data_IF_386012793306
#
_entry.id   IF_386012793306
#
_cell.length_a   1.000
_cell.length_b   1.000
_cell.length_c   1.000
_cell.angle_alpha   90.00
_cell.angle_beta   90.00
_cell.angle_gamma   90.00
#
_symmetry.space_group_name_H-M   'P 1'
#
loop_
_entity.id
_entity.type
_entity.pdbx_description
1 polymer ?
#
# COMPACT_ATOMS: atom_id res chain seq x y z
N UNK A 1 -37.34 -45.47 -50.56
CA UNK A 1 -36.59 -44.57 -51.30
C UNK A 1 -36.31 -43.28 -51.37
N UNK A 2 -35.05 -42.85 -50.87
CA UNK A 2 -34.29 -41.37 -51.60
C UNK A 2 -35.55 -40.36 -51.56
N UNK A 3 -34.91 -39.12 -50.93
CA UNK A 3 -33.99 -38.29 -50.80
C UNK A 3 -34.40 -36.38 -51.01
N UNK A 4 -34.21 -35.80 -49.45
CA UNK A 4 -33.48 -34.85 -49.75
C UNK A 4 -33.84 -33.80 -48.59
N UNK A 5 -32.82 -33.55 -47.20
CA UNK A 5 -31.79 -32.70 -47.07
C UNK A 5 -32.43 -31.42 -47.17
N UNK A 6 -32.79 -30.66 -46.07
CA UNK A 6 -32.40 -29.40 -45.68
C UNK A 6 -31.59 -29.26 -44.26
N UNK A 7 -30.32 -29.06 -44.63
CA UNK A 7 -29.41 -28.98 -43.06
C UNK A 7 -29.49 -27.47 -42.71
N UNK A 8 -30.24 -27.00 -41.13
CA UNK A 8 -30.44 -25.65 -40.49
C UNK A 8 -28.86 -26.16 -39.56
N UNK A 9 -27.63 -24.80 -39.62
CA UNK A 9 -26.64 -24.65 -38.73
C UNK A 9 -27.24 -23.90 -37.55
N UNK A 10 -27.77 -24.73 -36.12
CA UNK A 10 -27.96 -24.19 -35.08
C UNK A 10 -26.38 -24.13 -34.57
N UNK A 11 -25.98 -22.90 -34.53
CA UNK A 11 -24.85 -22.68 -33.90
C UNK A 11 -24.85 -21.98 -32.46
N UNK A 12 -24.93 -23.31 -31.53
CA UNK A 12 -24.65 -22.31 -30.26
C UNK A 12 -23.66 -21.73 -29.95
N UNK A 13 -23.93 -20.41 -29.71
CA UNK A 13 -22.86 -19.62 -28.71
C UNK A 13 -23.33 -19.25 -27.10
N UNK A 14 -22.77 -20.50 -26.80
CA UNK A 14 -22.93 -20.40 -25.19
C UNK A 14 -21.23 -19.70 -24.46
N UNK A 15 -21.22 -19.00 -23.97
CA UNK A 15 -19.91 -18.55 -23.23
C UNK A 15 -19.56 -16.90 -23.53
N UNK A 16 -20.49 -15.69 -23.04
CA UNK A 16 -19.88 -14.29 -22.70
C UNK A 16 -20.67 -13.74 -21.96
N UNK A 17 -21.16 -14.23 -21.06
CA UNK A 17 -22.19 -13.92 -20.12
C UNK A 17 -21.46 -13.65 -18.57
N UNK A 18 -20.48 -14.20 -18.44
CA UNK A 18 -20.03 -14.61 -17.31
C UNK A 18 -19.48 -14.18 -16.64
N UNK A 19 -17.80 -13.04 -17.32
CA UNK A 19 -16.80 -12.47 -16.88
C UNK A 19 -17.28 -11.00 -16.11
N UNK A 20 -18.20 -10.39 -16.66
CA UNK A 20 -17.86 -9.40 -16.34
C UNK A 20 -18.72 -9.29 -14.65
N UNK A 21 -19.96 -9.88 -14.44
CA UNK A 21 -20.47 -10.32 -13.38
C UNK A 21 -19.05 -11.09 -12.26
N UNK A 22 -18.29 -11.69 -12.47
CA UNK A 22 -16.81 -11.87 -11.42
C UNK A 22 -16.04 -10.38 -11.35
N UNK A 23 -15.75 -9.51 -12.58
CA UNK A 23 -14.92 -8.69 -11.92
C UNK A 23 -15.70 -7.34 -11.51
N UNK A 24 -17.11 -7.02 -11.12
CA UNK A 24 -18.17 -6.63 -10.73
C UNK A 24 -18.06 -7.10 -8.76
N UNK A 25 -17.71 -8.34 -8.71
CA UNK A 25 -17.89 -8.86 -7.25
C UNK A 25 -16.27 -8.62 -6.99
N UNK A 26 -15.37 -8.72 -7.54
CA UNK A 26 -14.05 -8.48 -6.87
C UNK A 26 -13.59 -6.78 -6.56
N UNK A 27 -14.37 -6.09 -7.47
CA UNK A 27 -14.15 -4.61 -7.24
C UNK A 27 -15.00 -4.26 -5.89
N UNK A 28 -15.79 -4.91 -5.58
CA UNK A 28 -16.52 -4.74 -3.90
C UNK A 28 -15.62 -5.07 -2.82
N UNK A 29 -14.09 -5.51 -2.83
CA UNK A 29 -13.30 -6.16 -1.69
C UNK A 29 -12.19 -5.19 -1.82
N UNK A 30 -11.89 -4.03 -2.60
CA UNK A 30 -11.03 -3.18 -2.78
C UNK A 30 -11.31 -1.94 -2.09
N UNK A 31 -10.35 -1.49 -1.39
CA UNK A 31 -9.73 -0.40 -1.09
C UNK A 31 -10.46 0.81 -1.78
N UNK A 32 -11.72 1.81 -1.69
CA UNK A 32 -12.61 2.83 -2.52
C UNK A 32 -11.02 3.88 -2.74
N UNK A 33 -10.06 3.76 -3.82
CA UNK A 33 -9.27 4.36 -4.68
C UNK A 33 -9.17 4.99 -6.04
N UNK A 34 -10.44 4.39 -6.64
CA UNK A 34 -11.32 4.83 -8.02
C UNK A 34 -12.33 4.56 -8.36
N UNK A 35 -13.16 5.88 -8.52
CA UNK A 35 -14.23 6.00 -9.60
C UNK A 35 -14.21 7.87 -9.73
N UNK A 36 -13.96 8.22 -10.84
CA UNK A 36 -14.50 9.07 -11.89
C UNK A 36 -14.09 10.76 -11.47
N UNK A 37 -13.60 11.10 -12.94
CA UNK A 37 -13.20 12.38 -12.89
C UNK A 37 -13.80 13.18 -13.61
N UNK A 38 -13.77 14.76 -13.05
CA UNK A 38 -13.26 15.42 -14.27
C UNK A 38 -12.99 17.24 -13.87
N UNK A 39 -12.25 17.81 -14.31
CA UNK A 39 -11.95 19.57 -13.88
C UNK A 39 -11.57 20.54 -13.03
N UNK A 40 -10.22 20.88 -12.77
CA UNK A 40 -9.42 21.94 -13.14
C UNK A 40 -9.64 22.90 -11.62
N UNK A 41 -8.10 23.09 -11.59
CA UNK A 41 -7.78 24.52 -11.38
C UNK A 41 -7.10 25.04 -10.10
N UNK A 42 -5.65 24.77 -9.51
CA UNK A 42 -4.71 25.77 -9.35
C UNK A 42 -4.60 26.81 -8.11
N UNK A 43 -3.99 26.37 -6.93
CA UNK A 43 -3.50 27.32 -5.64
C UNK A 43 -3.16 27.20 -4.66
N UNK A 44 -1.25 27.22 -4.48
CA UNK A 44 -0.68 26.60 -3.47
C UNK A 44 -0.22 28.24 -2.59
N UNK A 45 0.38 27.88 -1.35
CA UNK A 45 1.47 28.30 -0.38
C UNK A 45 2.50 27.33 0.40
N UNK A 46 3.56 27.62 0.70
CA UNK A 46 4.48 26.85 0.73
C UNK A 46 4.40 26.49 2.54
N UNK A 47 4.99 25.53 2.55
CA UNK A 47 5.21 24.75 4.01
C UNK A 47 7.02 24.20 4.45
N UNK A 48 7.18 24.43 5.59
CA UNK A 48 8.71 24.45 6.18
C UNK A 48 9.52 23.11 5.95
N UNK A 49 10.85 22.97 5.81
CA UNK A 49 11.44 21.62 5.48
C UNK A 49 12.14 20.79 6.58
N UNK A 50 11.22 19.92 6.33
CA UNK A 50 11.90 18.46 7.28
C UNK A 50 12.68 18.28 6.29
N UNK A 51 13.95 17.64 6.59
CA UNK A 51 15.16 16.54 5.57
C UNK A 51 14.54 15.62 5.06
N UNK A 52 13.27 15.66 3.88
CA UNK A 52 13.05 14.78 3.30
C UNK A 52 13.61 13.84 1.96
N UNK A 53 13.68 12.20 2.41
CA UNK A 53 14.50 12.12 1.40
C UNK A 53 13.56 11.79 0.38
N UNK A 54 14.19 12.95 -0.38
CA UNK A 54 13.11 13.13 -2.24
C UNK A 54 12.85 11.98 -2.80
N UNK A 55 11.86 11.52 -3.38
CA UNK A 55 11.82 10.46 -4.20
C UNK A 55 12.98 10.80 -5.90
N UNK A 56 13.82 9.96 -5.82
CA UNK A 56 14.56 9.59 -6.56
C UNK A 56 14.97 8.23 -7.51
N UNK A 57 14.99 7.93 -8.50
CA UNK A 57 15.35 6.69 -9.22
C UNK A 57 16.55 6.82 -9.87
N UNK A 58 17.68 7.40 -8.72
CA UNK A 58 19.38 7.58 -8.99
C UNK A 58 19.80 5.92 -9.03
N UNK A 59 20.38 5.73 -9.47
CA UNK A 59 21.42 4.76 -9.60
C UNK A 59 22.09 4.56 -8.49
N UNK A 60 21.90 3.31 -7.75
CA UNK A 60 22.54 3.34 -6.70
C UNK A 60 24.95 3.12 -7.08
N UNK A 61 24.84 2.88 -7.92
CA UNK A 61 26.38 2.78 -8.39
C UNK A 61 26.86 4.05 -8.88
N UNK A 62 27.29 5.19 -7.94
CA UNK A 62 28.41 6.02 -8.35
C UNK A 62 29.75 5.30 -8.26
N UNK A 63 30.43 5.01 -9.17
CA UNK A 63 31.68 4.54 -9.50
C UNK A 63 32.57 5.32 -8.88
N UNK A 64 33.48 4.10 -7.36
CA UNK A 64 34.42 4.59 -7.00
C UNK A 64 35.37 5.37 -7.95
N UNK A 65 35.74 6.11 -7.46
CA UNK A 65 37.40 6.82 -8.28
C UNK A 65 38.37 5.73 -8.35
N UNK A 66 38.85 5.16 -9.35
CA UNK A 66 40.51 4.32 -9.20
C UNK A 66 41.10 4.84 -8.62
N UNK A 67 41.31 4.24 -7.37
CA UNK A 67 42.67 4.89 -6.91
C UNK A 67 43.78 4.54 -7.64
N UNK A 68 44.57 5.17 -8.33
CA UNK A 68 46.02 5.38 -9.27
C UNK A 68 46.81 4.49 -8.74
N UNK A 69 47.28 3.25 -9.41
CA UNK A 69 48.24 2.29 -8.37
C UNK A 69 49.60 2.85 -8.72
N UNK A 70 49.87 3.08 -7.68
CA UNK A 70 51.68 3.54 -7.61
C UNK A 70 52.43 2.45 -7.60
N UNK A 71 53.33 2.30 -8.83
CA UNK A 71 53.78 1.11 -8.72
C UNK A 71 55.09 1.10 -8.17
N UNK A 72 55.53 -0.04 -7.16
CA UNK A 72 56.46 -0.26 -6.27
C UNK A 72 56.99 -1.70 -7.18
N UNK A 73 58.35 -1.47 -7.56
CA UNK A 73 59.29 -2.45 -8.08
C UNK A 73 59.40 -3.62 -7.51
N UNK A 74 59.25 -4.78 -8.49
CA UNK A 74 59.24 -6.34 -8.05
C UNK A 74 60.34 -6.61 -7.26
N UNK A 75 60.27 -7.38 -6.46
CA UNK A 75 61.15 -8.57 -5.34
C UNK A 75 60.62 -10.13 -5.86
N UNK A 76 61.73 -10.48 -6.30
CA UNK A 76 61.61 -11.95 -6.90
C UNK A 76 60.37 -13.20 -6.02
N UNK A 77 60.05 -13.66 -7.00
CA UNK A 77 58.48 -15.15 -6.62
C UNK A 77 59.65 -16.13 -5.62
N UNK A 78 58.60 -16.56 -4.73
CA UNK A 78 58.76 -17.57 -3.95
C UNK A 78 57.87 -18.47 -4.14
N UNK A 79 57.91 -19.48 -4.29
CA UNK A 79 57.25 -20.80 -4.99
C UNK A 79 56.74 -21.18 -3.67
N UNK A 80 55.31 -21.26 -3.14
CA UNK A 80 54.65 -21.94 -1.86
C UNK A 80 52.90 -21.49 -2.40
N UNK A 81 52.18 -22.89 -2.55
CA UNK A 81 51.22 -23.49 -3.22
C UNK A 81 50.47 -22.19 -1.98
N UNK A 82 49.59 -21.00 -2.35
CA UNK A 82 48.52 -20.39 -1.62
C UNK A 82 47.33 -21.30 -1.63
N UNK A 83 46.74 -21.89 -1.10
CA UNK A 83 45.59 -22.10 -0.41
C UNK A 83 44.31 -21.07 -0.98
N UNK A 84 43.77 -21.44 -1.78
CA UNK A 84 42.19 -20.43 -1.66
C UNK A 84 41.86 -20.32 -0.33
N UNK A 85 41.59 -18.74 -0.43
CA UNK A 85 40.63 -18.60 0.59
C UNK A 85 39.51 -18.80 0.33
N UNK A 86 38.45 -19.56 0.61
CA UNK A 86 37.18 -19.80 0.80
C UNK A 86 36.68 -18.16 1.40
N UNK A 87 36.50 -17.41 0.60
CA UNK A 87 35.54 -16.64 1.11
C UNK A 87 33.81 -16.93 1.29
N UNK A 88 33.90 -16.49 2.34
CA UNK A 88 32.69 -17.12 3.26
C UNK A 88 31.44 -16.19 2.33
N UNK A 89 30.18 -16.62 2.77
CA UNK A 89 29.23 -15.31 2.10
C UNK A 89 28.98 -14.76 2.57
N UNK A 90 29.22 -14.17 3.90
CA UNK A 90 28.98 -12.77 4.56
C UNK A 90 28.66 -11.45 3.71
N UNK A 91 29.77 -11.19 3.15
CA UNK A 91 29.97 -9.83 2.06
C UNK A 91 28.26 -9.73 1.29
N UNK A 92 27.95 -11.23 1.18
CA UNK A 92 26.98 -10.97 -0.34
C UNK A 92 25.36 -10.72 0.44
N UNK A 93 25.07 -11.30 1.66
CA UNK A 93 24.04 -10.89 2.42
C UNK A 93 23.90 -9.61 3.00
N UNK A 94 24.76 -8.86 3.61
CA UNK A 94 24.81 -7.72 3.61
C UNK A 94 24.49 -6.95 2.08
N UNK A 95 25.16 -6.82 1.41
CA UNK A 95 24.71 -6.39 -0.11
C UNK A 95 23.01 -6.42 -0.48
N UNK A 96 22.23 -7.67 -0.10
CA UNK A 96 21.17 -7.70 -0.31
C UNK A 96 20.11 -7.15 0.23
N UNK A 97 20.92 -7.52 1.78
CA UNK A 97 19.68 -6.26 2.84
C UNK A 97 19.74 -5.31 2.41
N UNK A 98 21.16 -4.77 2.41
CA UNK A 98 21.08 -3.47 1.90
C UNK A 98 20.15 -2.73 0.57
N UNK A 99 20.29 -3.81 -0.29
CA UNK A 99 19.34 -3.17 -1.90
C UNK A 99 17.92 -3.35 -1.68
N UNK A 100 17.67 -4.10 -0.92
CA UNK A 100 15.91 -4.60 -0.50
C UNK A 100 15.71 -3.29 0.27
N UNK A 101 16.05 -2.75 1.44
CA UNK A 101 16.04 -2.00 2.53
C UNK A 101 15.85 -0.66 1.49
N UNK A 102 16.55 -0.45 0.45
CA UNK A 102 17.10 1.12 -0.42
C UNK A 102 15.80 0.83 -1.07
N UNK A 103 15.36 -0.08 -1.99
CA UNK A 103 14.35 -0.62 -3.03
C UNK A 103 13.24 0.10 -2.34
N UNK A 104 13.46 -0.59 -0.90
CA UNK A 104 11.53 -0.31 0.29
C UNK A 104 11.24 1.01 0.43
N UNK A 105 12.77 1.84 1.00
CA UNK A 105 12.55 3.03 1.38
C UNK A 105 12.34 3.95 0.59
N UNK A 106 12.66 3.85 -1.24
CA UNK A 106 12.80 4.34 -2.53
C UNK A 106 11.43 4.46 -3.20
N UNK A 107 10.79 3.37 -2.88
CA UNK A 107 9.51 2.91 -2.94
C UNK A 107 8.52 3.89 -2.24
N UNK A 108 8.26 3.76 -0.78
CA UNK A 108 7.92 4.87 0.27
C UNK A 108 8.23 6.41 -0.12
N UNK A 109 8.93 6.88 -0.37
CA UNK A 109 9.15 7.97 -0.60
C UNK A 109 8.76 8.73 -2.10
N UNK A 110 8.80 7.57 -3.24
CA UNK A 110 7.79 7.97 -4.21
C UNK A 110 6.40 7.70 -4.17
N UNK A 111 6.28 6.75 -3.39
CA UNK A 111 4.54 6.89 -3.11
C UNK A 111 4.58 7.99 -2.14
N UNK A 112 4.74 8.67 -1.16
CA UNK A 112 4.64 10.01 -0.71
C UNK A 112 5.03 11.12 -1.45
N UNK A 113 5.27 11.31 -2.35
CA UNK A 113 5.60 12.64 -3.81
C UNK A 113 4.87 12.38 -4.36
N UNK A 114 3.70 11.10 -4.76
CA UNK A 114 2.93 10.70 -5.45
C UNK A 114 3.53 10.68 -7.01
N UNK A 115 5.02 10.38 -7.34
CA UNK A 115 5.81 10.27 -8.24
C UNK A 115 5.65 8.91 -8.92
N UNK A 116 4.56 9.03 -9.86
CA UNK A 116 4.15 7.70 -10.68
C UNK A 116 4.82 7.49 -11.70
N UNK A 117 5.77 8.11 -11.94
CA UNK A 117 6.97 7.95 -13.20
C UNK A 117 7.61 7.34 -12.16
N UNK A 118 8.30 7.21 -11.07
CA UNK A 118 9.32 6.80 -10.40
C UNK A 118 8.45 5.17 -9.67
N UNK A 119 7.58 4.99 -9.29
CA UNK A 119 7.02 4.39 -8.61
C UNK A 119 7.00 2.85 -9.43
N UNK A 120 6.53 3.47 -10.63
CA UNK A 120 6.60 2.19 -12.07
C UNK A 120 7.54 1.35 -12.12
N UNK A 121 8.86 2.29 -11.66
CA UNK A 121 9.71 1.38 -11.77
C UNK A 121 10.58 0.10 -10.44
N UNK A 122 10.11 1.13 -9.48
CA UNK A 122 10.31 0.13 -7.72
C UNK A 122 9.31 -1.07 -7.75
N UNK A 123 8.11 -0.73 -8.87
CA UNK A 123 7.21 -1.92 -8.16
C UNK A 123 6.29 -2.88 -9.78
N UNK A 124 5.63 -3.67 -9.41
CA UNK A 124 5.32 -4.55 -10.83
C UNK A 124 3.78 -3.99 -10.92
N UNK A 125 3.22 -4.40 -11.75
CA UNK A 125 1.89 -4.14 -12.12
C UNK A 125 0.85 -4.68 -11.29
N UNK A 126 1.43 -6.07 -10.62
CA UNK A 126 0.93 -6.82 -9.49
C UNK A 126 0.50 -5.81 -8.48
N UNK A 127 1.74 -5.56 -7.67
CA UNK A 127 1.57 -3.95 -6.87
C UNK A 127 0.78 -3.25 -7.02
N UNK A 128 1.41 -2.53 -7.95
CA UNK A 128 0.29 -1.29 -8.36
C UNK A 128 -1.19 -1.78 -7.94
N UNK A 129 -1.41 -3.11 -8.82
CA UNK A 129 -3.20 -2.97 -8.63
C UNK A 129 -3.69 -3.29 -7.49
N UNK A 130 -2.40 -3.96 -6.48
CA UNK A 130 -2.57 -4.25 -4.56
C UNK A 130 -2.91 -2.55 -4.06
N UNK A 131 -2.21 -1.64 -4.40
CA UNK A 131 -2.37 -0.07 -3.67
C UNK A 131 -3.76 0.31 -3.86
N UNK A 132 -4.60 -0.29 -5.03
CA UNK A 132 -6.20 -0.05 -4.93
C UNK A 132 -7.08 -0.68 -4.42
N UNK A 133 -6.29 -2.00 -3.94
CA UNK A 133 -7.09 -3.16 -2.70
C UNK A 133 -7.56 -4.46 -4.23
N UNK A 134 -6.67 -4.16 -5.71
CA UNK A 134 -7.05 -4.89 -6.34
C UNK A 134 -6.47 -6.15 -6.56
N UNK A 135 -6.73 -7.22 -6.39
CA UNK A 135 -6.40 -9.09 -7.07
C UNK A 135 -5.45 -8.83 -8.18
N UNK A 136 -6.10 -8.15 -9.45
CA UNK A 136 -5.88 -8.37 -10.61
C UNK A 136 -4.81 -6.84 -10.65
N UNK A 137 -3.78 -7.54 -11.55
CA UNK A 137 -2.56 -6.46 -11.94
C UNK A 137 -3.18 -5.09 -12.58
N UNK A 138 -2.90 -3.95 -12.02
CA UNK A 138 -2.54 -2.49 -12.62
C UNK A 138 -1.95 -2.02 -13.81
N UNK A 139 -2.27 -2.04 -15.17
CA UNK A 139 -0.99 -1.51 -15.95
C UNK A 139 -0.48 -0.17 -15.87
N UNK A 140 0.73 -0.24 -16.18
CA UNK A 140 1.45 1.13 -16.03
C UNK A 140 0.65 2.00 -16.31
N UNK A 141 0.71 2.31 -17.21
CA UNK A 141 -0.92 3.74 -17.97
C UNK A 141 -1.83 4.00 -17.02
N UNK A 142 -2.00 2.55 -16.62
CA UNK A 142 -3.72 2.65 -15.54
C UNK A 142 -3.56 3.32 -14.58
N UNK A 143 -2.28 3.11 -13.89
CA UNK A 143 -1.80 3.85 -12.70
C UNK A 143 -1.74 4.62 -12.77
N UNK A 144 -0.63 5.26 -14.01
CA UNK A 144 -0.13 6.49 -14.29
C UNK A 144 -1.74 7.98 -14.29
N UNK A 145 -2.46 7.28 -15.16
CA UNK A 145 -4.01 8.06 -15.14
C UNK A 145 -4.78 7.93 -13.89
N UNK A 146 -4.33 6.94 -13.19
CA UNK A 146 -5.23 7.10 -11.59
C UNK A 146 -4.89 7.91 -10.86
N UNK A 147 -3.74 7.98 -10.40
CA UNK A 147 -2.54 8.51 -9.29
C UNK A 147 -2.29 9.99 -9.32
N UNK A 148 -2.51 10.41 -10.70
CA UNK A 148 -2.10 12.10 -10.88
C UNK A 148 -3.46 12.79 -10.68
N UNK A 149 -4.35 12.22 -9.88
CA UNK A 149 -5.82 12.51 -8.91
C UNK A 149 -6.08 12.38 -8.02
N UNK A 150 -5.21 11.62 -7.51
CA UNK A 150 -5.22 11.25 -6.03
C UNK A 150 -3.90 11.96 -4.83
N UNK A 151 -4.29 12.61 -3.74
CA UNK A 151 -3.62 12.92 -2.78
C UNK A 151 -2.54 11.77 -2.18
N UNK A 152 -0.78 12.74 -2.08
CA UNK A 152 -0.15 11.59 -1.70
C UNK A 152 -0.67 11.32 -0.21
N UNK A 153 -0.66 10.03 0.24
CA UNK A 153 -0.98 9.46 1.51
C UNK A 153 0.81 9.46 1.95
N UNK A 154 1.65 9.68 3.04
CA UNK A 154 2.37 9.81 3.76
C UNK A 154 2.95 8.19 3.85
N UNK A 155 4.17 7.75 3.32
CA UNK A 155 4.59 6.30 3.51
C UNK A 155 6.33 6.33 4.34
N UNK A 156 6.39 6.10 5.43
CA UNK A 156 8.02 5.41 6.20
C UNK A 156 7.61 4.20 5.90
N UNK A 157 9.07 3.44 5.55
CA UNK A 157 9.79 2.15 6.63
C UNK A 157 9.87 2.09 7.60
N UNK A 158 9.75 1.42 8.29
CA UNK A 158 9.94 2.05 9.93
C UNK A 158 11.35 0.46 10.03
N UNK A 159 11.00 -0.40 9.46
CA UNK A 159 12.36 -1.56 9.69
C UNK A 159 12.08 -2.36 8.27
N UNK A 160 13.18 -3.42 7.79
CA UNK A 160 12.84 -4.29 6.67
C UNK A 160 13.70 -5.20 7.41
N UNK A 161 13.69 -6.43 7.62
CA UNK A 161 13.94 -7.39 8.64
C UNK A 161 13.85 -8.65 7.63
N UNK A 162 13.97 -10.13 8.02
CA UNK A 162 14.24 -11.29 7.72
C UNK A 162 14.37 -11.22 6.09
N UNK A 163 15.12 -10.53 5.44
CA UNK A 163 15.58 -10.64 4.29
C UNK A 163 16.50 -11.92 3.46
N UNK A 164 15.51 -12.57 2.82
CA UNK A 164 15.49 -14.49 2.39
C UNK A 164 15.77 -14.40 1.12
N UNK A 165 16.59 -14.95 0.33
CA UNK A 165 16.43 -15.82 -1.12
C UNK A 165 15.06 -16.68 -0.89
N UNK A 166 14.45 -16.60 -1.67
CA UNK A 166 12.95 -17.48 -1.86
C UNK A 166 12.95 -18.25 -3.36
N UNK A 167 13.82 -19.08 -3.64
CA UNK A 167 14.02 -19.81 -5.07
C UNK A 167 15.38 -18.70 -5.48
N UNK A 168 14.99 -19.26 -6.99
CA UNK A 168 16.52 -18.96 -7.55
C UNK A 168 16.16 -17.38 -7.97
N UNK A 169 15.09 -16.81 -8.18
CA UNK A 169 14.98 -15.28 -8.56
C UNK A 169 13.92 -14.48 -8.14
N UNK A 170 13.56 -14.60 -6.40
CA UNK A 170 12.75 -13.82 -5.46
C UNK A 170 13.42 -13.74 -4.22
N UNK A 171 13.14 -12.75 -3.85
CA UNK A 171 13.28 -12.19 -2.39
C UNK A 171 12.43 -11.86 -1.84
N UNK A 172 12.24 -12.72 0.05
CA UNK A 172 11.42 -11.74 0.64
C UNK A 172 11.86 -11.11 1.60
N UNK A 173 11.16 -10.25 2.27
CA UNK A 173 11.35 -9.21 4.00
C UNK A 173 10.06 -9.22 3.98
N UNK A 174 10.45 -9.26 5.83
CA UNK A 174 9.24 -8.59 6.99
C UNK A 174 9.83 -7.12 6.44
N UNK A 175 8.30 -6.37 6.42
CA UNK A 175 8.43 -4.92 6.42
C UNK A 175 7.43 -4.86 7.47
N UNK A 176 7.67 -3.52 8.35
CA UNK A 176 7.44 -2.64 8.95
C UNK A 176 7.08 -1.35 8.42
N UNK A 177 5.94 -1.41 8.34
CA UNK A 177 5.49 0.39 7.21
C UNK A 177 4.39 1.24 8.35
N UNK A 178 4.63 2.34 7.97
CA UNK A 178 3.35 3.69 8.34
C UNK A 178 2.43 3.95 7.17
N UNK A 179 1.53 3.82 6.60
CA UNK A 179 0.89 4.73 5.41
C UNK A 179 0.05 5.27 6.18
N UNK A 180 0.14 6.89 5.85
CA UNK A 180 -0.42 8.29 7.00
C UNK A 180 0.16 7.84 8.92
N UNK A 181 -0.80 7.26 9.39
CA UNK A 181 -0.82 6.76 10.91
C UNK A 181 -1.00 5.27 10.95
N UNK A 182 -1.27 4.40 10.10
CA UNK A 182 -1.59 3.07 9.95
C UNK A 182 -0.52 2.30 9.93
N UNK A 183 -0.26 1.34 11.07
CA UNK A 183 1.21 0.69 10.94
C UNK A 183 0.80 -0.83 10.52
N UNK A 184 1.48 -1.10 9.34
CA UNK A 184 1.42 -2.05 8.77
C UNK A 184 2.41 -3.15 8.66
N UNK A 185 2.50 -3.84 9.09
CA UNK A 185 3.38 -5.10 9.12
C UNK A 185 2.85 -6.36 7.67
N UNK A 186 4.19 -6.58 6.99
CA UNK A 186 4.15 -7.78 5.74
C UNK A 186 4.83 -8.30 5.75
N UNK A 187 5.03 -9.20 4.69
CA UNK A 187 5.99 -9.67 3.90
C UNK A 187 5.77 -9.10 2.49
N UNK A 188 6.77 -8.68 1.93
CA UNK A 188 7.16 -8.22 0.84
C UNK A 188 7.94 -9.06 -0.31
N UNK A 189 7.59 -9.52 -1.22
CA UNK A 189 8.35 -10.43 -1.65
C UNK A 189 8.74 -9.54 -3.12
N UNK A 190 9.95 -9.51 -3.26
CA UNK A 190 11.05 -8.83 -4.46
C UNK A 190 10.72 -9.83 -5.64
N UNK A 191 10.84 -9.11 -6.63
CA UNK A 191 11.48 -10.03 -8.39
C UNK A 191 12.87 -9.18 -8.88
N UNK A 192 13.72 -9.44 -9.43
CA UNK A 192 14.78 -9.24 -10.43
C UNK A 192 13.80 -7.65 -11.32
N UNK A 193 14.78 -6.73 -11.47
CA UNK A 193 13.90 -5.31 -11.35
C UNK A 193 15.29 -5.36 -12.90
N UNK A 194 15.60 -4.29 -13.47
CA UNK A 194 16.63 -3.48 -14.21
C UNK A 194 18.01 -3.66 -13.90
N UNK A 195 18.49 -3.15 -14.75
CA UNK A 195 20.58 -2.99 -14.20
C UNK A 195 20.68 -1.60 -13.23
N UNK A 196 19.34 -0.73 -13.15
CA UNK A 196 19.72 0.49 -12.38
C UNK A 196 19.03 0.51 -11.13
N UNK A 197 17.83 -0.47 -11.40
CA UNK A 197 16.70 -1.03 -10.13
C UNK A 197 16.82 -2.62 -10.02
N UNK A 198 17.71 -3.00 -9.03
CA UNK A 198 18.32 -4.20 -9.15
C UNK A 198 16.74 -5.53 -8.74
N UNK A 199 15.81 -4.84 -8.19
CA UNK A 199 14.92 -5.33 -7.14
C UNK A 199 13.51 -4.11 -7.16
N UNK A 200 12.81 -4.45 -7.98
CA UNK A 200 11.32 -4.37 -7.74
C UNK A 200 10.69 -5.10 -6.54
N UNK A 201 9.55 -4.50 -5.68
CA UNK A 201 8.22 -5.29 -4.99
C UNK A 201 7.03 -6.01 -6.25
N UNK A 202 7.15 -7.04 -5.80
CA UNK A 202 5.87 -7.84 -7.31
C UNK A 202 4.65 -8.09 -6.44
N UNK A 203 5.27 -7.92 -4.93
CA UNK A 203 3.94 -8.59 -4.21
C UNK A 203 3.66 -8.23 -2.64
N UNK A 204 3.14 -7.20 -1.61
CA UNK A 204 2.82 -7.38 -0.18
C UNK A 204 1.69 -8.29 0.04
N UNK A 205 1.87 -9.05 1.04
CA UNK A 205 1.30 -10.25 2.03
C UNK A 205 1.08 -9.20 3.27
N UNK A 206 -0.13 -8.59 4.04
CA UNK A 206 -0.24 -8.08 5.00
C UNK A 206 -0.26 -9.03 6.32
N UNK A 207 0.60 -8.84 6.85
CA UNK A 207 -0.04 -10.10 8.61
C UNK A 207 -0.22 -8.79 9.46
N UNK A 208 -0.89 -9.76 10.44
CA UNK A 208 -1.79 -8.82 11.74
C UNK A 208 -0.63 -8.22 11.99
N UNK A 209 -0.55 -6.80 12.30
CA UNK A 209 0.46 -5.68 13.24
C UNK A 209 0.74 -5.51 14.46
N UNK A 210 1.63 -5.69 14.80
CA UNK A 210 1.85 -5.79 16.51
C UNK A 210 2.14 -4.31 16.64
N UNK A 211 0.88 -4.30 17.62
CA UNK A 211 0.52 -2.72 18.43
C UNK A 211 1.93 -2.07 19.06
N UNK A 212 2.03 -0.97 19.35
CA UNK A 212 3.64 -0.66 20.22
C UNK A 212 3.14 -1.14 21.78
N UNK A 213 3.91 -1.16 22.54
CA UNK A 213 3.89 -1.57 23.92
C UNK A 213 2.76 -0.11 24.55
N UNK A 214 1.76 -0.61 25.40
CA UNK A 214 1.08 0.33 25.63
C UNK A 214 0.43 1.06 25.08
N UNK A 215 0.16 1.17 23.60
CA UNK A 215 -1.07 1.56 22.75
C UNK A 215 -2.23 1.11 23.69
N UNK A 216 -3.12 2.47 23.79
CA UNK A 216 -4.41 2.13 24.48
C UNK A 216 -5.10 1.68 23.21
N UNK A 217 -6.40 1.04 23.43
CA UNK A 217 -7.40 -0.23 22.54
C UNK A 217 -8.80 1.22 23.12
N UNK A 218 -9.60 1.11 21.78
CA UNK A 218 -10.65 1.77 20.93
C UNK A 218 -11.23 -0.08 20.86
N UNK A 219 -12.50 -0.35 21.42
CA UNK A 219 -13.13 -1.38 20.69
C UNK A 219 -14.62 -0.75 20.01
N UNK A 220 -14.45 -1.25 18.47
CA UNK A 220 -15.36 -0.86 17.09
C UNK A 220 -16.49 -1.54 17.51
N UNK A 221 -17.61 -1.81 17.77
CA UNK A 221 -18.75 -2.35 17.42
C UNK A 221 -19.24 -2.10 15.99
N UNK A 222 -19.42 -3.33 14.97
CA UNK A 222 -19.63 -2.72 13.56
C UNK A 222 -21.18 -3.37 12.99
N UNK A 223 -21.90 -3.00 12.77
CA UNK A 223 -23.41 -3.39 12.32
C UNK A 223 -24.35 -2.62 12.16
N UNK A 224 -25.49 -2.31 11.73
CA UNK A 224 -26.14 -2.22 10.89
C UNK A 224 -25.88 -0.51 10.88
N UNK A 225 -25.40 -0.43 9.52
CA UNK A 225 -24.50 1.11 9.17
C UNK A 225 -24.32 1.87 10.07
N UNK A 226 -23.85 1.14 11.49
CA UNK A 226 -23.37 2.02 12.65
C UNK A 226 -21.70 1.79 13.40
N UNK A 227 -21.34 2.45 14.02
CA UNK A 227 -20.45 1.97 14.49
C UNK A 227 -20.44 2.30 16.01
N UNK A 228 -20.42 1.65 17.46
CA UNK A 228 -20.11 2.09 18.34
C UNK A 228 -19.22 1.92 18.98
N UNK A 229 -18.25 3.15 19.80
CA UNK A 229 -16.93 3.46 19.98
C UNK A 229 -16.85 2.83 21.94
N UNK A 230 -15.92 2.51 22.25
CA UNK A 230 -15.77 2.51 23.62
C UNK A 230 -14.29 1.63 23.81
N UNK A 231 -13.48 2.63 24.57
CA UNK A 231 -14.11 4.25 24.63
C UNK A 231 -13.63 5.41 23.79
N UNK A 232 -14.58 6.23 24.07
CA UNK A 232 -14.29 7.21 23.28
C UNK A 232 -13.28 8.88 23.27
N UNK A 233 -12.73 8.28 24.42
CA UNK A 233 -11.58 9.00 24.80
C UNK A 233 -10.25 7.85 25.25
N UNK A 234 -8.85 7.84 24.59
CA UNK A 234 -7.95 7.30 24.84
C UNK A 234 -6.65 7.98 24.92
N UNK A 235 -5.33 7.46 25.36
CA UNK A 235 -3.95 8.39 25.64
C UNK A 235 -3.59 7.78 24.34
N UNK A 236 -2.83 8.73 23.55
CA UNK A 236 -1.88 8.42 22.79
C UNK A 236 -0.33 8.59 22.91
N UNK A 237 0.78 8.21 22.47
CA UNK A 237 0.01 8.53 20.45
C UNK A 237 -0.19 6.92 19.80
N UNK A 238 -0.07 6.19 20.13
CA UNK A 238 0.07 5.09 19.57
C UNK A 238 -1.48 4.09 20.48
N UNK A 239 -2.80 4.17 19.02
CA UNK A 239 -4.10 3.37 19.75
C UNK A 239 -4.05 2.31 18.85
N UNK A 240 -5.10 1.20 19.04
CA UNK A 240 -5.68 0.26 18.77
C UNK A 240 -7.31 0.57 18.26
N UNK A 241 -7.33 0.25 16.75
CA UNK A 241 -9.44 0.46 16.98
C UNK A 241 -9.52 -1.37 16.38
N UNK A 242 -10.24 -1.93 17.71
CA UNK A 242 -10.19 -3.47 17.37
C UNK A 242 -11.64 -3.13 17.13
N UNK A 243 -11.93 -3.59 15.70
CA UNK A 243 -13.13 -3.68 14.74
C UNK A 243 -13.89 -5.61 14.97
N UNK A 244 -15.18 -5.67 15.36
CA UNK A 244 -15.92 -6.38 15.68
C UNK A 244 -16.94 -5.96 15.27
N UNK A 245 -17.12 -6.84 13.35
CA UNK A 245 -18.16 -6.71 12.47
C UNK A 245 -19.17 -7.98 13.02
N UNK A 246 -19.86 -7.69 13.58
CA UNK A 246 -21.40 -8.47 13.76
C UNK A 246 -22.41 -8.77 12.78
N UNK A 247 -22.18 -7.96 11.83
CA UNK A 247 -23.20 -8.22 10.40
C UNK A 247 -22.35 -9.10 9.37
N UNK A 248 -23.57 -9.33 8.64
CA UNK A 248 -23.54 -9.94 7.20
C UNK A 248 -22.70 -9.27 5.96
N UNK A 249 -22.07 -8.44 6.09
CA UNK A 249 -22.00 -7.81 4.97
C UNK A 249 -20.52 -7.15 5.54
N UNK A 250 -19.12 -6.91 4.73
CA UNK A 250 -18.13 -6.06 4.75
C UNK A 250 -18.49 -4.88 5.09
N UNK A 251 -17.29 -3.86 6.12
CA UNK A 251 -17.69 -3.01 6.43
C UNK A 251 -16.02 -2.34 6.40
N UNK A 252 -15.77 -1.02 6.28
CA UNK A 252 -14.54 -0.60 6.33
C UNK A 252 -14.07 -0.14 8.07
N UNK A 253 -13.43 0.50 8.29
CA UNK A 253 -12.97 1.34 9.71
C UNK A 253 -11.88 2.36 8.75
N UNK A 254 -12.38 3.38 8.18
CA UNK A 254 -11.86 4.66 7.54
C UNK A 254 -11.74 5.88 8.47
N UNK A 255 -10.52 5.45 9.18
CA UNK A 255 -10.42 7.08 9.91
C UNK A 255 -9.69 8.05 9.77
N UNK A 256 -10.46 9.12 9.47
CA UNK A 256 -10.05 10.58 8.90
C UNK A 256 -9.84 11.89 10.72
N UNK A 257 -8.90 12.96 9.97
CA UNK A 257 -8.66 13.69 10.69
C UNK A 257 -9.52 14.97 9.86
N UNK A 258 -10.59 15.47 10.72
CA UNK A 258 -10.90 16.67 9.45
C UNK A 258 -10.76 17.79 10.03
N UNK A 259 -10.69 18.83 9.40
CA UNK A 259 -10.86 20.05 9.54
C UNK A 259 -11.40 21.22 10.73
N UNK A 260 -11.43 21.88 11.31
CA UNK A 260 -11.97 22.62 12.09
C UNK A 260 -13.40 23.31 11.00
N UNK A 261 -14.65 22.83 11.73
CA UNK A 261 -15.94 23.05 10.92
C UNK A 261 -16.30 21.96 9.74
N UNK A 262 -15.20 21.05 9.23
CA UNK A 262 -15.58 20.62 8.50
C UNK A 262 -16.40 18.80 8.84
N UNK A 263 -17.07 18.50 7.68
CA UNK A 263 -17.72 17.18 8.82
C UNK A 263 -18.22 16.38 7.53
N UNK A 264 -18.82 14.97 7.97
CA UNK A 264 -18.68 13.88 7.54
C UNK A 264 -19.48 14.05 6.24
N UNK A 265 -20.81 14.51 5.86
CA UNK A 265 -21.67 15.36 4.83
C UNK A 265 -20.78 16.05 3.74
N UNK A 266 -19.62 16.50 4.38
CA UNK A 266 -19.25 17.55 3.31
C UNK A 266 -18.35 16.59 2.19
N UNK A 267 -17.74 15.41 3.02
CA UNK A 267 -17.86 14.05 2.20
C UNK A 267 -18.37 13.45 1.49
N UNK A 268 -19.40 13.56 1.65
CA UNK A 268 -20.54 13.14 0.59
C UNK A 268 -20.88 13.69 -0.41
N UNK A 269 -20.68 15.32 0.10
CA UNK A 269 -20.85 16.32 -1.08
C UNK A 269 -19.12 16.22 -2.05
N UNK A 270 -18.45 16.19 -1.66
CA UNK A 270 -16.76 16.00 -2.47
C UNK A 270 -17.54 14.79 -3.85
N UNK A 271 -16.64 15.66 -4.77
CA UNK A 271 -16.47 15.22 -6.21
C UNK A 271 -14.76 14.64 -6.44
N UNK A 272 -15.28 13.12 -7.16
CA UNK A 272 -14.26 12.47 -7.50
C UNK A 272 -13.57 11.61 -6.86
N UNK A 273 -12.22 10.79 -6.56
CA UNK A 273 -11.77 9.35 -6.29
C UNK A 273 -10.77 10.13 -4.96
N UNK A 274 -10.69 11.35 -4.56
CA UNK A 274 -9.72 11.68 -3.82
C UNK A 274 -10.40 12.39 -2.56
N UNK A 275 -10.11 12.35 -1.53
CA UNK A 275 -10.81 13.00 -0.30
C UNK A 275 -10.20 14.76 -0.17
N UNK A 276 -11.62 15.57 0.26
CA UNK A 276 -11.22 17.10 0.26
C UNK A 276 -10.17 17.06 0.88
N UNK A 277 -9.22 18.25 0.58
CA UNK A 277 -8.12 18.71 1.29
C UNK A 277 -8.42 19.19 2.56
N UNK A 278 -9.77 19.44 2.90
CA UNK A 278 -10.04 19.19 4.75
C UNK A 278 -9.52 18.14 4.93
N UNK A 279 -9.46 16.92 4.57
CA UNK A 279 -9.68 15.44 5.24
C UNK A 279 -8.34 15.20 5.15
N UNK A 280 -7.47 14.66 6.30
CA UNK A 280 -6.41 13.95 6.28
C UNK A 280 -6.91 12.46 6.38
N UNK A 281 -6.33 11.77 6.22
CA UNK A 281 -6.36 10.24 5.99
C UNK A 281 -5.51 9.94 6.96
N UNK A 282 -6.14 9.13 7.58
CA UNK A 282 -5.00 8.48 8.96
C UNK A 282 -4.90 7.09 9.15
N UNK A 283 -6.03 6.14 8.16
CA UNK A 283 -5.37 4.82 8.56
C UNK A 283 -6.61 3.93 8.05
N UNK A 284 -6.88 3.08 7.29
CA UNK A 284 -7.83 2.38 7.19
C UNK A 284 -7.89 0.45 6.82
N UNK A 285 -8.96 0.07 7.40
CA UNK A 285 -9.17 -1.82 7.70
C UNK A 285 -10.76 -1.89 7.43
N UNK A 286 -10.55 -2.80 6.10
CA UNK A 286 -11.60 -3.31 5.81
C UNK A 286 -12.01 -4.44 6.81
N UNK A 287 -13.17 -4.45 7.45
CA UNK A 287 -13.55 -5.94 8.65
C UNK A 287 -14.58 -6.73 7.91
N UNK A 288 -14.12 -7.68 7.27
CA UNK A 288 -15.02 -8.57 6.76
C UNK A 288 -16.14 -9.48 7.99
N UNK A 289 -17.57 -9.48 7.02
CA UNK A 289 -18.66 -9.77 7.57
C UNK A 289 -18.49 -11.28 8.78
N UNK A 290 -18.76 -11.01 10.02
CA UNK A 290 -18.56 -12.05 10.88
C UNK A 290 -17.18 -11.82 11.70
N UNK A 291 -16.26 -10.85 11.36
CA UNK A 291 -14.71 -10.76 11.45
C UNK A 291 -14.37 -10.08 12.28
N UNK A 292 -13.49 -10.01 12.61
CA UNK A 292 -12.48 -9.09 13.85
C UNK A 292 -11.50 -8.41 12.59
N UNK A 293 -10.78 -7.49 13.22
CA UNK A 293 -9.81 -7.01 12.60
C UNK A 293 -9.28 -6.08 13.76
N UNK A 294 -8.32 -6.21 13.55
CA UNK A 294 -7.61 -5.05 14.46
C UNK A 294 -6.55 -3.94 12.83
N UNK A 295 -6.82 -2.27 13.62
CA UNK A 295 -6.23 -1.37 12.82
C UNK A 295 -5.22 -0.36 13.92
N UNK A 296 -4.35 -0.94 13.65
CA UNK A 296 -3.18 -0.18 14.40
C UNK A 296 -2.61 1.05 14.34
N UNK A 297 -3.07 1.88 14.57
CA UNK A 297 -2.65 3.71 14.90
C UNK A 297 -1.21 4.17 15.65
N UNK A 298 -0.56 4.57 15.16
CA UNK A 298 0.92 4.89 15.18
C UNK A 298 0.86 6.23 15.01
N UNK A 299 1.74 7.26 16.48
CA UNK A 299 2.08 8.87 16.15
C UNK A 299 0.96 9.67 16.28
N UNK A 300 -0.32 9.11 16.85
CA UNK A 300 -1.25 10.13 16.68
C UNK A 300 -1.43 11.26 17.19
N UNK A 301 -1.52 12.66 16.73
CA UNK A 301 -1.90 14.15 17.60
C UNK A 301 -2.78 13.68 18.44
N UNK A 302 -2.59 14.87 19.81
CA UNK A 302 -3.90 14.47 20.79
C UNK A 302 -5.32 15.80 19.47
N UNK A 303 -6.39 15.15 19.52
CA UNK A 303 -7.53 15.80 19.05
C UNK A 303 -8.61 14.31 18.07
N UNK A 304 -9.70 15.40 17.77
CA UNK A 304 -10.74 14.18 17.68
C UNK A 304 -10.39 13.27 16.32
N UNK A 305 -10.90 12.23 16.18
CA UNK A 305 -10.55 11.40 15.26
C UNK A 305 -12.11 10.99 14.58
N UNK A 306 -12.53 10.41 13.16
CA UNK A 306 -13.64 10.19 12.61
C UNK A 306 -13.51 9.00 12.13
N UNK A 307 -14.30 7.88 12.29
CA UNK A 307 -14.32 6.59 11.68
C UNK A 307 -15.45 6.97 10.99
N UNK A 308 -15.11 6.29 9.41
CA UNK A 308 -16.43 6.34 8.35
C UNK A 308 -15.99 4.55 7.62
N UNK A 309 -17.16 4.67 7.20
CA UNK A 309 -17.58 3.69 6.14
C UNK A 309 -18.49 4.39 4.69
N UNK A 310 -16.90 4.28 3.97
CA UNK A 310 -17.25 4.75 2.24
C UNK A 310 -17.73 3.22 1.47
N UNK A 311 -17.81 1.95 2.07
CA UNK A 311 -18.12 0.88 1.34
C UNK A 311 -19.72 1.02 0.94
N UNK A 312 -19.57 0.89 -0.73
CA UNK A 312 -21.24 1.23 -1.19
C UNK A 312 -22.10 -0.15 -0.72
N UNK A 313 -23.44 0.08 -0.88
CA UNK A 313 -24.37 -0.61 -0.43
C UNK A 313 -24.60 -1.32 -2.49
N UNK A 314 -25.55 -2.41 -2.13
CA UNK A 314 -25.63 -2.59 -3.34
C UNK A 314 -26.27 -2.22 -4.57
N UNK A 315 -26.95 -0.46 -4.31
CA UNK A 315 -27.31 0.41 -5.29
C UNK A 315 -26.29 1.72 -5.37
N UNK A 316 -24.93 1.57 -4.97
CA UNK A 316 -23.88 2.24 -4.63
C UNK A 316 -23.94 3.16 -3.76
N UNK A 317 -24.47 3.21 -3.08
CA UNK A 317 -24.41 4.29 -1.81
C UNK A 317 -24.16 3.80 -1.05
N UNK A 318 -23.07 5.28 -0.63
CA UNK A 318 -22.10 4.43 0.52
C UNK A 318 -22.58 4.36 2.04
N UNK A 319 -22.31 3.78 2.66
CA UNK A 319 -22.43 3.46 3.95
C UNK A 319 -22.60 4.64 4.85
N UNK A 320 -21.98 5.97 4.75
CA UNK A 320 -21.98 6.84 5.41
C UNK A 320 -23.21 7.73 5.48
N UNK A 321 -23.32 7.50 3.87
CA UNK A 321 -24.82 8.14 3.63
C UNK A 321 -25.81 8.23 4.17
N UNK A 322 -25.84 6.74 5.08
CA UNK A 322 -26.65 5.94 5.84
C UNK A 322 -26.29 6.46 7.30
N UNK A 323 -24.97 6.76 7.50
CA UNK A 323 -25.04 7.97 8.97
C UNK A 323 -24.18 6.79 9.26
N UNK A 324 -23.21 5.62 8.67
CA UNK A 324 -21.81 5.33 8.96
C UNK A 324 -20.70 5.73 9.55
N UNK A 325 -20.62 6.83 11.04
CA UNK A 325 -19.73 7.73 11.14
C UNK A 325 -19.94 7.46 13.07
N UNK A 326 -18.59 7.37 13.52
CA UNK A 326 -18.26 7.74 14.73
C UNK A 326 -17.39 8.57 15.02
N UNK A 327 -16.99 8.89 16.26
CA UNK A 327 -15.55 9.73 16.35
C UNK A 327 -15.18 9.35 17.80
N UNK A 328 -14.04 8.97 18.04
CA UNK A 328 -13.17 9.24 19.19
C UNK A 328 -11.74 10.10 19.20
N UNK A 329 -11.65 10.35 20.87
CA UNK A 329 -10.79 11.72 20.87
C UNK A 329 -9.28 11.07 21.78
N UNK A 330 -7.99 11.16 20.97
CA UNK A 330 -6.47 11.10 21.62
C UNK A 330 -6.52 12.51 22.20
N UNK A 331 -5.99 12.21 23.67
CA UNK A 331 -5.27 13.01 24.79
C UNK A 331 -3.86 12.93 25.30
#
# INVERSE_FOLDING_TARGET
MNSQREQGLSMSCSGRGNRRSQYLREMMNGSLAALLASAALLGAPAAAQTTTTTCSVASSRAATPEAGVIAIEAGTPSTLPLASPISTPVAAIDTLADDITHTAEQLAACLSDNNAAAVVQLASERYLGQLFGSSVPLSVDDYRSISQNISATPVRIVSVEDVTRSGDDRVTAAVTQVVGQQLIEATWTFRHGSAAVPWVLDYEQRQPAVAPAGSDTVDVEIGNFSFTVDPATVTGPDVVLRGDNTDTIDHEMLVLKLDAGFTTQDILRASGPDLPPQVTYIGEAPVRARQQHDLVLVDLEPGQYTIVCLFPDSEGIPHLAHGMAATFTVT
#
